data_IF_503882101144
#
_entry.id   IF_503882101144
#
_cell.length_a   1.000
_cell.length_b   1.000
_cell.length_c   1.000
_cell.angle_alpha   90.00
_cell.angle_beta   90.00
_cell.angle_gamma   90.00
#
_symmetry.space_group_name_H-M   'P 1'
#
loop_
_entity.id
_entity.type
_entity.pdbx_description
1 polymer ?
#
# COMPACT_ATOMS: atom_id res chain seq x y z
N UNK A 1 4.33 6.21 18.58
CA UNK A 1 4.58 5.02 18.08
C UNK A 1 6.28 5.48 17.59
N UNK A 2 7.25 3.66 17.92
CA UNK A 2 8.25 3.91 18.23
C UNK A 2 8.55 2.89 17.35
N UNK A 3 9.88 3.20 16.44
CA UNK A 3 9.97 2.09 15.70
C UNK A 3 12.15 2.31 16.12
N UNK A 4 12.76 0.77 15.13
CA UNK A 4 14.39 1.12 15.39
C UNK A 4 14.37 0.33 14.25
N UNK A 5 15.75 1.18 13.71
CA UNK A 5 16.09 0.49 12.30
C UNK A 5 17.69 0.23 12.92
N UNK A 6 18.17 -1.29 12.72
CA UNK A 6 19.43 -1.93 12.62
C UNK A 6 19.98 -2.10 11.39
N UNK A 7 21.52 -1.84 11.12
CA UNK A 7 22.06 -1.93 9.94
C UNK A 7 22.90 -3.25 10.48
N UNK A 8 22.59 -4.73 9.27
CA UNK A 8 23.30 -5.73 9.66
C UNK A 8 24.61 -5.87 8.87
N UNK A 9 24.46 -5.92 7.57
CA UNK A 9 25.69 -6.36 6.71
C UNK A 9 25.23 -5.54 5.41
N UNK A 10 26.18 -4.97 4.49
CA UNK A 10 26.27 -4.59 3.33
C UNK A 10 24.95 -3.64 3.40
N UNK A 11 24.23 -3.79 2.18
CA UNK A 11 22.86 -2.79 2.43
C UNK A 11 21.38 -3.50 3.09
N UNK A 12 21.50 -4.65 4.30
CA UNK A 12 21.01 -4.63 4.46
C UNK A 12 20.58 -4.55 6.34
N UNK A 13 18.79 -4.12 6.27
CA UNK A 13 18.44 -3.58 7.57
C UNK A 13 17.13 -4.14 7.91
N UNK A 14 17.52 -4.23 9.10
CA UNK A 14 15.98 -5.06 10.31
C UNK A 14 15.56 -3.87 11.23
N UNK A 15 13.91 -3.79 10.70
CA UNK A 15 13.04 -3.12 11.39
C UNK A 15 12.67 -3.48 12.13
N UNK A 16 12.41 -2.87 13.62
CA UNK A 16 11.44 -3.72 14.60
C UNK A 16 10.40 -2.12 15.06
N UNK A 17 9.23 -2.64 14.86
CA UNK A 17 8.05 -1.95 15.41
C UNK A 17 7.79 -2.02 16.76
N UNK A 18 7.41 -0.58 17.89
CA UNK A 18 7.14 -0.92 18.87
C UNK A 18 5.94 -1.89 19.04
N UNK A 19 5.14 -2.25 18.21
CA UNK A 19 4.40 -3.72 18.31
C UNK A 19 4.59 -4.85 18.19
N UNK A 20 6.27 -5.09 18.21
CA UNK A 20 6.85 -6.55 18.47
C UNK A 20 7.11 -7.29 17.45
N UNK A 21 6.80 -6.48 16.29
CA UNK A 21 7.48 -6.73 14.68
C UNK A 21 8.82 -6.70 14.41
N UNK A 22 8.92 -7.58 13.34
CA UNK A 22 10.28 -7.28 12.93
C UNK A 22 10.18 -7.31 11.39
N UNK A 23 10.35 -6.66 10.44
CA UNK A 23 10.91 -6.78 8.97
C UNK A 23 12.54 -6.85 8.79
N UNK A 24 12.80 -7.14 7.41
CA UNK A 24 14.32 -7.04 6.80
C UNK A 24 13.99 -6.31 5.56
N UNK A 25 14.64 -5.33 5.36
CA UNK A 25 14.79 -4.48 4.00
C UNK A 25 16.34 -4.84 3.75
N UNK A 26 16.42 -4.78 2.36
CA UNK A 26 17.80 -5.22 1.09
C UNK A 26 17.69 -4.22 0.00
N UNK A 27 18.74 -4.02 -0.46
CA UNK A 27 18.80 -3.72 -1.81
C UNK A 27 19.61 -4.71 -3.12
N UNK A 28 19.46 -4.25 -3.59
CA UNK A 28 19.99 -5.09 -5.21
C UNK A 28 20.98 -5.29 -5.23
N UNK A 29 21.97 -6.13 -5.83
CA UNK A 29 22.98 -6.94 -5.85
C UNK A 29 24.50 -6.20 -5.93
N UNK A 30 23.96 -5.03 -7.40
CA UNK A 30 24.90 -4.05 -7.84
C UNK A 30 25.45 -2.79 -6.87
N UNK A 31 24.41 -2.84 -5.42
CA UNK A 31 24.53 -1.54 -4.91
C UNK A 31 24.53 -2.20 -3.64
N UNK A 32 25.40 -3.53 -2.97
CA UNK A 32 26.30 -4.24 -2.35
C UNK A 32 25.09 -4.94 -1.45
N UNK A 33 23.83 -4.95 -1.90
CA UNK A 33 22.75 -6.06 -1.24
C UNK A 33 22.33 -7.63 -1.80
N UNK A 34 21.39 -8.25 -0.92
CA UNK A 34 21.43 -9.61 -1.61
C UNK A 34 20.19 -9.97 -1.79
N UNK A 35 19.32 -8.95 -2.13
CA UNK A 35 18.40 -9.26 -2.79
C UNK A 35 16.90 -9.75 -1.90
N UNK A 36 17.14 -9.91 -0.15
CA UNK A 36 16.86 -10.27 0.59
C UNK A 36 15.36 -9.74 1.53
N UNK A 37 15.21 -8.69 1.23
CA UNK A 37 13.77 -7.89 1.18
C UNK A 37 13.97 -7.32 0.83
N UNK A 38 12.84 -6.88 0.50
CA UNK A 38 11.57 -5.08 -0.10
C UNK A 38 13.13 -3.82 0.28
N UNK A 39 13.28 -2.69 -0.78
CA UNK A 39 13.69 -1.51 -0.51
C UNK A 39 13.29 -0.92 0.56
N UNK A 40 13.84 0.81 1.03
CA UNK A 40 12.99 0.69 1.96
C UNK A 40 11.57 1.40 1.28
N UNK A 41 12.18 2.32 0.11
CA UNK A 41 11.27 3.22 -0.56
C UNK A 41 9.94 2.26 -1.10
N UNK A 42 10.37 0.91 -1.18
CA UNK A 42 8.80 0.03 -1.49
C UNK A 42 8.05 -0.44 -0.61
N UNK A 43 8.82 -0.13 1.20
CA UNK A 43 7.98 -0.49 2.49
C UNK A 43 7.07 0.98 2.69
N UNK A 44 7.82 1.92 1.28
CA UNK A 44 6.48 3.29 1.95
C UNK A 44 5.46 2.82 0.96
N UNK A 45 5.46 2.40 0.38
CA UNK A 45 4.60 1.86 -1.24
C UNK A 45 3.51 0.37 0.02
N UNK A 46 4.02 -0.01 0.21
CA UNK A 46 3.58 -1.67 0.91
C UNK A 46 3.02 -1.13 1.89
N UNK A 47 3.46 -0.11 3.10
CA UNK A 47 2.51 0.29 4.07
C UNK A 47 1.71 1.37 3.75
N UNK A 48 1.56 1.93 2.63
CA UNK A 48 0.52 2.99 1.90
C UNK A 48 -0.59 1.97 1.58
N UNK A 49 -0.61 0.77 1.20
CA UNK A 49 -1.18 -0.14 0.23
C UNK A 49 -2.37 -0.81 1.76
N UNK A 50 -1.52 -1.08 2.38
CA UNK A 50 -2.09 -1.80 3.94
C UNK A 50 -2.91 -0.87 4.56
N UNK A 51 -2.49 0.80 4.74
CA UNK A 51 -2.76 1.56 5.15
C UNK A 51 -4.93 1.50 4.30
N UNK A 52 -4.65 1.97 3.24
CA UNK A 52 -5.42 1.93 2.19
C UNK A 52 -6.76 1.06 1.91
N UNK A 53 -6.50 -0.32 1.99
CA UNK A 53 -6.61 -1.68 2.03
C UNK A 53 -7.38 -1.88 3.49
N UNK A 54 -6.74 -1.29 4.66
CA UNK A 54 -7.61 -1.31 6.15
C UNK A 54 -9.22 -0.65 5.24
N UNK A 55 -8.77 0.93 5.23
CA UNK A 55 -10.17 1.17 5.35
C UNK A 55 -11.36 0.66 4.01
N UNK A 56 -10.64 0.20 2.83
CA UNK A 56 -11.66 -0.04 2.18
C UNK A 56 -12.43 -1.43 2.26
N UNK A 57 -11.58 -2.20 3.49
CA UNK A 57 -12.07 -3.72 3.54
C UNK A 57 -12.89 -3.51 4.85
N UNK A 58 -12.65 -2.32 5.61
CA UNK A 58 -13.26 -2.39 6.71
C UNK A 58 -15.08 -1.36 6.28
N UNK A 59 -14.85 -0.62 5.52
CA UNK A 59 -16.18 0.06 5.35
C UNK A 59 -17.09 -1.10 4.19
N UNK A 60 -16.45 -2.04 3.43
CA UNK A 60 -17.46 -2.83 3.01
C UNK A 60 -17.96 -3.41 3.26
N UNK A 61 -16.78 -4.25 4.96
CA UNK A 61 -17.72 -5.09 6.05
C UNK A 61 -18.96 -4.41 6.88
N UNK A 62 -18.72 -3.18 6.50
CA UNK A 62 -19.61 -2.07 7.18
C UNK A 62 -20.86 -2.14 6.42
N UNK A 63 -20.75 -2.17 5.12
CA UNK A 63 -21.84 -2.00 4.43
C UNK A 63 -22.38 -3.37 4.20
N UNK A 64 -22.24 -4.09 4.86
CA UNK A 64 -22.48 -5.97 4.61
C UNK A 64 -22.17 -6.28 3.23
N UNK A 65 -21.39 -5.89 2.50
CA UNK A 65 -20.99 -6.01 0.78
C UNK A 65 -20.09 -7.66 1.40
N UNK A 66 -20.62 -8.81 0.67
CA UNK A 66 -19.94 -10.01 0.27
C UNK A 66 -18.70 -10.06 0.08
N UNK A 67 -17.49 -9.84 0.53
CA UNK A 67 -16.32 -9.53 0.18
C UNK A 67 -15.49 -10.56 0.31
N UNK A 68 -15.35 -11.75 -0.87
CA UNK A 68 -14.29 -12.59 -0.90
C UNK A 68 -12.78 -12.64 -0.87
N UNK A 69 -12.16 -11.30 -1.35
CA UNK A 69 -10.78 -11.02 -1.33
C UNK A 69 -10.56 -9.90 -2.26
N UNK A 70 -9.83 -9.03 -1.60
CA UNK A 70 -9.34 -7.73 -2.18
C UNK A 70 -7.95 -7.65 -2.19
N UNK A 71 -7.50 -6.71 -3.43
CA UNK A 71 -5.97 -6.41 -3.31
C UNK A 71 -5.61 -5.06 -3.87
N UNK A 72 -4.87 -4.32 -3.52
CA UNK A 72 -4.32 -3.39 -4.07
C UNK A 72 -2.91 -3.58 -4.82
N UNK A 73 -3.57 -3.17 -6.61
CA UNK A 73 -1.72 -3.24 -7.07
C UNK A 73 -1.14 -1.63 -7.61
N UNK A 74 -0.32 -0.97 -7.00
CA UNK A 74 0.31 -0.06 -6.69
C UNK A 74 1.03 0.27 -7.72
N UNK A 75 1.55 1.22 -8.05
CA UNK A 75 2.42 1.84 -9.37
C UNK A 75 2.56 2.57 -8.98
N UNK A 76 4.05 3.29 -9.14
CA UNK A 76 4.61 4.44 -8.94
C UNK A 76 6.08 5.35 -9.28
N UNK A 77 6.01 6.38 -9.85
CA UNK A 77 6.86 7.40 -10.28
C UNK A 77 7.62 7.92 -9.52
N UNK A 78 9.22 7.48 -9.78
CA UNK A 78 9.92 8.45 -8.93
C UNK A 78 11.14 9.81 -9.62
N UNK A 79 11.00 10.68 -9.14
CA UNK A 79 11.97 11.85 -9.86
C UNK A 79 13.39 11.44 -10.37
N UNK A 80 13.84 12.15 -11.70
CA UNK A 80 14.67 11.17 -11.99
C UNK A 80 16.11 12.26 -11.35
N UNK A 81 16.21 12.07 -9.97
CA UNK A 81 17.19 13.30 -9.95
C UNK A 81 17.28 13.02 -8.07
N UNK A 82 18.38 13.64 -7.53
CA UNK A 82 18.66 13.34 -6.21
C UNK A 82 17.78 14.52 -5.15
N UNK A 83 17.31 14.15 -3.95
CA UNK A 83 16.50 12.74 -3.67
C UNK A 83 15.35 12.13 -4.90
N UNK A 84 15.64 10.97 -5.13
CA UNK A 84 14.59 10.22 -6.25
C UNK A 84 12.98 10.09 -5.45
N UNK A 85 12.47 11.37 -5.04
CA UNK A 85 11.09 11.08 -4.12
C UNK A 85 9.84 10.49 -5.43
N UNK A 86 8.77 9.96 -4.78
CA UNK A 86 7.88 10.13 -5.64
C UNK A 86 7.23 10.97 -6.57
N UNK A 87 6.80 10.59 -7.29
CA UNK A 87 6.07 11.80 -8.22
C UNK A 87 4.94 11.66 -8.26
N UNK A 88 4.51 9.86 -8.72
CA UNK A 88 3.32 9.82 -8.77
C UNK A 88 2.84 8.63 -8.28
N UNK A 89 1.94 7.82 -7.67
CA UNK A 89 0.82 7.02 -7.48
C UNK A 89 0.19 6.31 -7.97
N UNK A 90 -0.61 5.55 -8.30
CA UNK A 90 -1.66 5.08 -8.69
C UNK A 90 -1.70 3.63 -7.69
N UNK A 91 -3.10 3.67 -7.01
CA UNK A 91 -3.36 2.78 -5.86
C UNK A 91 -4.39 2.08 -7.58
N UNK A 92 -4.64 0.63 -7.19
CA UNK A 92 -5.49 0.44 -8.11
C UNK A 92 -6.25 -1.31 -7.48
N UNK A 93 -7.42 -0.88 -6.39
CA UNK A 93 -8.23 -2.11 -5.90
C UNK A 93 -8.80 -3.20 -6.97
N UNK A 94 -8.83 -4.33 -6.49
CA UNK A 94 -9.63 -5.12 -7.32
C UNK A 94 -10.01 -6.13 -6.07
N UNK A 95 -11.64 -6.12 -5.87
CA UNK A 95 -12.27 -6.49 -4.84
C UNK A 95 -13.12 -7.47 -5.85
N UNK A 96 -12.91 -8.82 -5.35
CA UNK A 96 -13.71 -9.59 -5.47
C UNK A 96 -14.66 -10.17 -4.54
N UNK A 97 -16.00 -10.99 -4.67
CA UNK A 97 -17.05 -11.08 -4.08
C UNK A 97 -18.47 -11.45 -4.55
N UNK A 98 -19.17 -11.63 -3.98
CA UNK A 98 -20.65 -12.31 -4.53
C UNK A 98 -21.35 -10.90 -4.00
N UNK A 99 -22.12 -10.70 -5.41
CA UNK A 99 -23.24 -9.36 -5.27
C UNK A 99 -22.75 -7.93 -5.15
N UNK A 100 -21.58 -8.12 -5.36
CA UNK A 100 -21.00 -6.59 -4.76
C UNK A 100 -21.72 -5.41 -5.53
N UNK A 101 -21.83 -4.44 -5.01
CA UNK A 101 -22.46 -3.09 -5.42
C UNK A 101 -21.67 -2.08 -5.61
N UNK A 102 -21.37 -1.40 -6.96
CA UNK A 102 -20.01 -0.90 -7.04
C UNK A 102 -20.65 0.44 -6.58
N UNK A 103 -21.50 0.81 -6.40
CA UNK A 103 -21.55 2.33 -5.41
C UNK A 103 -20.91 2.37 -4.16
N UNK A 104 -21.12 1.12 -3.53
CA UNK A 104 -20.06 0.69 -2.19
C UNK A 104 -18.85 0.41 -2.19
N UNK A 105 -18.34 -0.39 -3.50
CA UNK A 105 -16.87 0.15 -3.76
C UNK A 105 -16.42 1.25 -4.03
N UNK A 106 -16.99 1.58 -5.01
CA UNK A 106 -16.33 3.13 -5.46
C UNK A 106 -16.66 4.36 -4.06
N UNK A 107 -17.66 3.54 -3.27
CA UNK A 107 -17.36 4.97 -1.76
C UNK A 107 -16.43 4.22 -1.06
N UNK A 108 -16.11 3.57 -0.83
CA UNK A 108 -15.10 3.07 0.10
C UNK A 108 -13.86 3.36 -0.46
N UNK A 109 -13.27 3.15 -1.78
CA UNK A 109 -11.66 3.70 -2.35
C UNK A 109 -11.99 4.83 -2.19
N UNK A 110 -13.29 6.20 -3.00
CA UNK A 110 -12.78 7.76 -2.37
C UNK A 110 -12.81 7.68 -1.39
N UNK A 111 -13.46 7.20 -0.37
CA UNK A 111 -13.16 7.53 0.80
C UNK A 111 -12.31 7.34 1.90
N UNK A 112 -11.54 6.42 1.12
CA UNK A 112 -10.10 5.70 1.73
C UNK A 112 -8.77 6.91 0.77
N UNK A 113 -9.26 7.26 -0.07
CA UNK A 113 -7.87 8.58 -0.90
C UNK A 113 -8.23 9.83 -0.32
N UNK A 114 -9.34 10.43 -0.43
CA UNK A 114 -10.10 11.71 0.08
C UNK A 114 -9.91 11.68 1.91
N UNK A 115 -10.09 10.96 2.66
CA UNK A 115 -10.23 11.41 4.07
C UNK A 115 -9.78 10.37 4.97
N UNK A 116 -9.67 9.03 4.84
CA UNK A 116 -9.21 7.97 6.07
C UNK A 116 -7.68 7.40 6.01
N UNK A 117 -7.30 7.66 4.70
CA UNK A 117 -5.80 6.46 4.41
C UNK A 117 -4.64 7.81 4.95
N UNK A 118 -4.18 7.71 6.10
CA UNK A 118 -3.24 8.80 6.54
C UNK A 118 -2.10 8.93 5.42
N UNK A 119 -1.55 7.45 4.73
CA UNK A 119 -0.25 7.37 4.05
C UNK A 119 -1.14 8.10 2.74
N UNK A 120 -1.92 7.81 2.07
CA UNK A 120 -2.41 8.98 0.85
C UNK A 120 -2.45 10.02 1.07
N UNK A 121 -3.21 10.47 2.26
CA UNK A 121 -2.98 11.97 2.36
C UNK A 121 -1.62 12.39 2.45
N UNK A 122 -0.81 11.98 3.39
CA UNK A 122 0.29 12.90 3.69
C UNK A 122 1.29 12.46 1.99
N UNK A 123 1.20 11.28 1.06
CA UNK A 123 1.73 11.43 0.01
C UNK A 123 1.43 12.67 -0.69
N UNK A 124 0.23 12.50 -0.97
CA UNK A 124 -0.81 14.41 -1.38
C UNK A 124 -0.02 15.30 -1.44
N UNK A 125 -0.08 15.49 0.35
CA UNK A 125 0.38 16.61 0.81
C UNK A 125 1.65 16.86 0.73
N UNK A 126 2.62 16.06 0.04
CA UNK A 126 4.29 16.37 0.04
C UNK A 126 4.14 16.30 -1.58
N UNK A 127 3.00 16.22 -2.27
CA UNK A 127 2.98 16.84 -3.80
C UNK A 127 3.21 15.42 -4.94
N UNK A 128 2.78 14.70 -4.11
CA UNK A 128 2.60 13.34 -4.66
C UNK A 128 1.53 13.37 -6.03
N UNK A 129 1.28 13.29 -7.10
CA UNK A 129 -0.16 13.30 -7.85
C UNK A 129 -0.76 11.66 -7.87
N UNK A 130 -1.42 11.51 -6.79
CA UNK A 130 -2.02 10.44 -6.33
C UNK A 130 -3.60 10.09 -7.43
N UNK A 131 -3.29 8.83 -7.48
CA UNK A 131 -4.65 8.46 -8.33
C UNK A 131 -5.32 7.01 -8.09
N UNK A 132 -6.67 6.68 -7.68
CA UNK A 132 -7.28 5.72 -7.52
C UNK A 132 -8.16 4.82 -8.07
N UNK A 133 -8.14 3.46 -8.76
CA UNK A 133 -9.35 2.79 -9.39
C UNK A 133 -9.20 1.82 -8.70
N UNK A 134 -10.74 1.19 -9.34
CA UNK A 134 -11.03 0.00 -8.84
C UNK A 134 -11.45 -0.97 -10.06
N UNK A 135 -11.43 -2.25 -9.74
CA UNK A 135 -12.22 -3.20 -10.28
C UNK A 135 -12.81 -4.26 -9.75
N UNK A 136 -14.08 -4.43 -10.08
CA UNK A 136 -14.63 -5.62 -9.32
C UNK A 136 -15.01 -6.96 -9.89
N UNK A 137 -14.73 -7.98 -9.54
CA UNK A 137 -14.47 -9.44 -10.08
C UNK A 137 -15.54 -10.40 -9.14
N UNK A 138 -16.45 -10.82 -9.97
CA UNK A 138 -17.58 -11.59 -9.56
C UNK A 138 -16.76 -13.35 -8.98
N UNK A 139 -17.10 -13.74 -7.50
CA UNK A 139 -16.85 -14.85 -7.55
C UNK A 139 -18.02 -15.78 -7.69
N UNK A 140 -16.96 -16.03 -8.47
CA UNK A 140 -18.03 -17.80 -9.12
C UNK A 140 -18.20 -18.93 -8.81
N UNK A 141 -20.14 -19.16 -8.66
CA UNK A 141 -20.54 -20.19 -7.92
C UNK A 141 -19.43 -21.30 -8.18
N UNK A 142 -19.16 -22.39 -7.13
CA UNK A 142 -18.87 -23.42 -7.71
C UNK A 142 -20.23 -24.44 -7.26
#
# INVERSE_FOLDING_TARGET
MDVTVKWMDGAMFVGESGSGHSLVMDGPEDLGGRNLGPRPMEMLLLGAGGCAMFDVVSMLKKARQKVHDCRVDIQAERADAIPAVFTTLNMHFVVSGKDLKESQVKRAVELSAEKYCSASIMFEAAGVAMSHSYAIEEFGED
#
